data_IF_440539088119
#
_entry.id   IF_440539088119
#
_cell.length_a   1.000
_cell.length_b   1.000
_cell.length_c   1.000
_cell.angle_alpha   90.00
_cell.angle_beta   90.00
_cell.angle_gamma   90.00
#
_symmetry.space_group_name_H-M   'P 1'
#
loop_
_entity.id
_entity.type
_entity.pdbx_description
1 polymer ?
#
# COMPACT_ATOMS: atom_id res chain seq x y z
N UNK A 1 16.21 13.03 8.04
CA UNK A 1 14.96 12.68 8.24
C UNK A 1 14.20 12.83 8.94
N UNK A 2 14.64 11.69 9.76
CA UNK A 2 13.21 11.83 10.60
C UNK A 2 12.96 10.39 10.46
N UNK A 3 13.03 10.08 9.32
CA UNK A 3 12.04 8.66 8.83
C UNK A 3 12.78 7.82 9.28
N UNK A 4 11.63 6.63 9.74
CA UNK A 4 12.08 5.33 10.23
C UNK A 4 11.70 4.36 9.12
N UNK A 5 13.02 3.58 8.96
CA UNK A 5 12.61 2.73 7.87
C UNK A 5 12.16 1.46 8.28
N UNK A 6 11.03 0.81 8.59
CA UNK A 6 11.06 -0.30 8.80
C UNK A 6 11.25 -1.46 7.71
N UNK A 7 11.61 -0.98 6.25
CA UNK A 7 11.96 -1.96 5.55
C UNK A 7 12.95 -1.31 5.04
N UNK A 8 13.88 -2.16 3.63
CA UNK A 8 14.86 -1.69 3.59
C UNK A 8 14.55 -0.61 2.80
N UNK A 9 16.02 0.26 3.03
CA UNK A 9 16.06 1.75 3.03
C UNK A 9 15.67 2.30 2.10
N UNK A 10 14.61 3.34 2.16
CA UNK A 10 13.31 3.54 1.09
C UNK A 10 13.04 4.79 1.71
N UNK A 11 13.02 5.85 0.88
CA UNK A 11 11.61 7.16 1.11
C UNK A 11 9.99 6.88 1.07
N UNK A 12 9.53 5.52 0.46
CA UNK A 12 8.44 5.38 1.10
C UNK A 12 8.27 3.88 0.96
N UNK A 13 7.80 3.62 2.80
CA UNK A 13 7.88 1.90 2.72
C UNK A 13 7.30 0.94 2.16
N UNK A 14 6.06 1.60 1.32
CA UNK A 14 5.33 0.73 0.70
C UNK A 14 5.94 0.71 -0.88
N UNK A 15 6.30 2.12 -1.51
CA UNK A 15 6.41 1.53 -3.14
C UNK A 15 7.75 1.47 -3.56
N UNK A 16 8.70 1.68 -2.72
CA UNK A 16 9.83 1.70 -3.08
C UNK A 16 10.63 0.20 -2.60
N UNK A 17 11.78 -0.07 -2.47
CA UNK A 17 11.68 -1.23 -3.01
C UNK A 17 11.25 -2.86 -2.40
N UNK A 18 11.24 -3.45 -2.82
CA UNK A 18 10.10 -4.92 -2.11
C UNK A 18 10.64 -5.70 -0.94
N UNK A 19 9.98 -5.17 -0.42
CA UNK A 19 10.04 -5.04 0.45
C UNK A 19 8.53 -5.89 1.29
N UNK A 20 7.52 -4.84 0.63
CA UNK A 20 6.33 -5.54 1.07
C UNK A 20 5.82 -4.74 -0.61
N UNK A 21 4.03 -5.24 0.03
CA UNK A 21 3.46 -5.26 -1.03
C UNK A 21 1.86 -5.57 -0.82
N UNK A 22 1.29 -4.82 -1.45
CA UNK A 22 -0.08 -4.85 -1.71
C UNK A 22 -0.94 -4.61 -2.82
N UNK A 23 -1.68 -5.99 -3.12
CA UNK A 23 -2.56 -6.00 -4.13
C UNK A 23 -3.99 -6.40 -4.42
N UNK A 24 -4.55 -5.67 -5.10
CA UNK A 24 -6.38 -6.15 -5.20
C UNK A 24 -5.74 -6.92 -5.99
N UNK A 25 -6.94 -7.54 -5.87
CA UNK A 25 -7.57 -8.77 -7.92
C UNK A 25 -9.40 -8.46 -7.36
N UNK A 26 -9.89 -8.00 -8.54
CA UNK A 26 -10.98 -7.98 -8.57
C UNK A 26 -11.33 -9.01 -9.65
N UNK A 27 -12.35 -10.46 -8.65
CA UNK A 27 -12.53 -11.77 -8.87
C UNK A 27 -13.44 -11.99 -10.16
N UNK A 28 -13.86 -10.91 -10.44
CA UNK A 28 -14.92 -11.25 -11.56
C UNK A 28 -14.14 -11.11 -13.07
N UNK A 29 -13.14 -9.96 -12.79
CA UNK A 29 -12.71 -9.79 -14.21
C UNK A 29 -11.28 -10.12 -14.07
N UNK A 30 -10.89 -10.66 -12.97
CA UNK A 30 -8.93 -10.87 -13.22
C UNK A 30 -8.36 -9.48 -13.22
N UNK A 31 -8.66 -8.55 -13.41
CA UNK A 31 -7.52 -7.55 -12.99
C UNK A 31 -6.94 -7.21 -11.88
N UNK A 32 -5.80 -6.69 -11.47
CA UNK A 32 -4.91 -7.26 -10.79
C UNK A 32 -4.34 -5.64 -10.53
N UNK A 33 -4.15 -4.64 -9.42
CA UNK A 33 -3.70 -3.52 -9.30
C UNK A 33 -3.29 -3.24 -8.12
N UNK A 34 -2.52 -2.45 -7.61
CA UNK A 34 -2.14 -2.04 -6.36
C UNK A 34 -2.44 -0.70 -5.60
N UNK A 35 -2.92 -0.83 -4.60
CA UNK A 35 -3.49 1.02 -4.21
C UNK A 35 -2.55 1.72 -4.27
N UNK A 36 -0.69 1.36 -4.12
CA UNK A 36 0.25 2.38 -4.56
C UNK A 36 0.52 2.02 -6.35
N UNK A 37 0.96 3.45 -6.36
CA UNK A 37 1.84 3.33 -8.16
C UNK A 37 2.60 2.28 -8.07
N UNK A 38 3.57 1.23 -7.05
CA UNK A 38 4.60 0.15 -7.44
C UNK A 38 3.60 -0.87 -6.26
N UNK A 39 4.18 -2.03 -6.55
CA UNK A 39 4.48 -2.35 -8.40
C UNK A 39 3.62 -2.68 -9.06
N UNK A 40 2.08 -2.49 -8.71
CA UNK A 40 1.09 -3.25 -9.79
C UNK A 40 0.33 -1.92 -10.16
N UNK A 41 0.75 -1.01 -10.74
CA UNK A 41 0.12 0.72 -11.23
C UNK A 41 -1.05 0.01 -11.98
N UNK A 42 -2.12 0.64 -11.06
CA UNK A 42 -3.72 0.83 -11.84
C UNK A 42 -3.90 1.49 -13.24
N UNK A 43 -5.47 1.72 -13.42
CA UNK A 43 -5.34 2.99 -14.37
C UNK A 43 -5.56 4.28 -13.61
N UNK A 44 -5.54 4.92 -14.28
CA UNK A 44 -5.66 6.71 -13.19
C UNK A 44 -4.54 6.92 -12.60
N UNK A 45 -4.87 7.97 -11.77
CA UNK A 45 -4.01 8.92 -11.27
C UNK A 45 -4.18 8.15 -9.84
N UNK A 46 -2.78 8.40 -9.14
CA UNK A 46 -2.43 8.12 -8.01
C UNK A 46 -2.29 9.56 -7.29
N UNK A 47 -2.52 9.28 -6.04
CA UNK A 47 -2.23 10.48 -5.26
C UNK A 47 -1.45 10.50 -3.87
N UNK A 48 -0.29 10.93 -3.76
CA UNK A 48 0.37 10.59 -2.73
C UNK A 48 0.76 11.98 -1.52
N UNK A 49 0.32 12.01 -0.46
CA UNK A 49 0.42 12.94 0.44
C UNK A 49 1.20 12.61 1.70
N UNK A 50 2.20 13.43 2.08
CA UNK A 50 3.14 12.80 2.98
C UNK A 50 2.58 13.82 3.91
N UNK A 51 2.87 13.06 5.29
CA UNK A 51 3.12 14.05 6.49
C UNK A 51 3.86 13.38 7.02
N UNK A 52 3.82 14.08 8.68
CA UNK A 52 4.59 13.75 9.77
C UNK A 52 4.71 12.49 10.23
N UNK A 53 5.34 11.74 9.80
CA UNK A 53 5.03 9.76 10.45
C UNK A 53 4.13 9.19 9.81
N UNK A 54 3.62 9.91 8.58
CA UNK A 54 2.69 9.01 7.56
C UNK A 54 2.88 9.30 5.77
N UNK A 55 2.39 8.50 5.76
CA UNK A 55 1.99 8.62 3.63
C UNK A 55 0.86 8.25 3.60
N UNK A 56 -0.12 8.70 2.85
CA UNK A 56 -1.63 8.21 2.26
C UNK A 56 -1.33 7.99 0.94
N UNK A 57 -1.86 6.99 0.03
CA UNK A 57 -1.99 7.33 -1.63
C UNK A 57 -3.96 6.80 -1.19
N UNK A 58 -4.18 7.25 -2.36
CA UNK A 58 -5.65 7.99 -2.85
C UNK A 58 -5.29 7.17 -4.33
N UNK A 59 -6.04 6.51 -4.61
CA UNK A 59 -6.44 6.02 -6.08
C UNK A 59 -7.82 5.83 -6.23
N UNK A 60 -8.10 6.46 -7.53
CA UNK A 60 -9.90 5.64 -7.92
C UNK A 60 -9.64 4.51 -9.52
N UNK A 61 -9.96 3.86 -9.50
CA UNK A 61 -10.14 2.87 -10.78
C UNK A 61 -10.81 1.40 -10.57
N UNK A 62 -11.26 1.08 -11.60
CA UNK A 62 -11.75 0.04 -11.75
C UNK A 62 -13.34 0.03 -10.93
N UNK A 63 -14.09 0.97 -10.27
CA UNK A 63 -15.23 1.70 -9.98
C UNK A 63 -14.80 1.74 -8.52
N UNK A 64 -13.60 1.66 -8.29
CA UNK A 64 -13.34 1.50 -6.57
C UNK A 64 -12.35 2.80 -6.21
N UNK A 65 -12.75 3.43 -4.96
CA UNK A 65 -12.12 4.15 -4.63
C UNK A 65 -10.96 3.70 -3.45
N UNK A 66 -10.21 4.04 -3.87
CA UNK A 66 -8.94 3.22 -2.63
C UNK A 66 -8.42 4.46 -1.49
N UNK A 67 -7.98 4.36 -0.13
CA UNK A 67 -6.95 4.68 0.20
C UNK A 67 -5.75 4.15 0.87
N UNK A 68 -4.85 3.98 0.86
CA UNK A 68 -4.00 3.38 2.03
C UNK A 68 -2.99 4.70 2.80
N UNK A 69 -2.92 4.35 3.68
CA UNK A 69 -2.49 5.12 4.43
C UNK A 69 -1.93 4.12 5.61
N UNK A 70 0.01 4.68 5.48
CA UNK A 70 0.68 3.87 6.18
C UNK A 70 1.41 5.11 7.58
N UNK A 71 1.68 4.34 8.46
CA UNK A 71 2.16 5.37 9.38
C UNK A 71 2.65 4.53 10.99
N UNK A 72 3.47 5.28 11.74
CA UNK A 72 4.08 4.40 12.90
C UNK A 72 3.67 5.24 13.82
N UNK A 73 3.27 4.71 14.81
CA UNK A 73 2.59 5.63 15.66
C UNK A 73 4.02 5.75 17.01
N UNK A 74 3.65 6.67 17.77
CA UNK A 74 4.78 7.46 18.47
C UNK A 74 5.28 6.43 19.67
N UNK A 75 4.21 5.82 20.15
CA UNK A 75 4.02 4.72 21.34
C UNK A 75 4.60 3.79 20.69
N UNK A 76 4.68 3.33 19.38
CA UNK A 76 5.21 1.75 19.33
C UNK A 76 5.84 1.73 18.01
N UNK A 77 6.85 0.76 18.18
CA UNK A 77 7.88 0.87 17.06
C UNK A 77 7.47 -0.33 15.64
N UNK A 78 5.69 0.12 15.16
CA UNK A 78 5.20 -0.73 14.37
C UNK A 78 4.66 0.10 12.93
N UNK A 79 4.76 -0.85 12.15
CA UNK A 79 4.27 -0.06 11.27
C UNK A 79 2.65 -0.63 10.73
N UNK A 80 1.96 0.59 10.68
CA UNK A 80 0.67 0.14 10.50
C UNK A 80 0.04 0.37 8.66
N UNK A 81 -0.81 -0.47 8.23
CA UNK A 81 -1.36 0.47 7.24
C UNK A 81 -2.78 -0.27 7.05
N UNK A 82 -3.12 1.29 6.95
CA UNK A 82 -4.84 0.99 6.85
C UNK A 82 -5.41 1.52 6.02
N UNK A 83 -6.23 0.46 4.87
CA UNK A 83 -6.65 0.28 3.88
C UNK A 83 -8.17 0.70 3.57
N UNK A 84 -8.63 1.20 2.98
CA UNK A 84 -9.95 2.06 3.07
C UNK A 84 -10.53 1.51 1.45
N UNK A 85 -11.68 0.93 0.94
CA UNK A 85 -11.88 0.54 -0.06
C UNK A 85 -13.68 1.00 -0.09
N UNK A 86 -13.91 1.66 -1.07
CA UNK A 86 -15.32 2.19 -1.37
C UNK A 86 -15.75 1.75 -2.57
N UNK A 87 -16.78 1.18 -2.75
CA UNK A 87 -17.44 0.37 -4.23
C UNK A 87 -17.94 1.92 -4.53
N UNK A 88 -17.89 2.54 -5.50
CA UNK A 88 -18.10 3.60 -5.98
C UNK A 88 -18.79 2.94 -7.56
N UNK A 89 -18.93 1.79 -7.67
CA UNK A 89 -19.92 1.24 -8.92
C UNK A 89 -21.48 1.04 -8.68
N UNK A 90 -22.25 0.43 -9.22
CA UNK A 90 -23.74 0.46 -9.22
C UNK A 90 -23.96 -1.28 -9.23
N UNK A 91 -22.75 -2.07 -8.99
CA UNK A 91 -22.81 -3.35 -8.32
C UNK A 91 -22.04 -3.57 -7.52
N UNK A 92 -22.80 -4.92 -6.60
CA UNK A 92 -21.79 -5.80 -5.64
C UNK A 92 -20.35 -6.30 -6.56
N UNK A 93 -19.25 -5.96 -5.80
CA UNK A 93 -18.00 -6.48 -6.26
C UNK A 93 -17.32 -6.93 -5.21
N UNK A 94 -16.48 -7.74 -5.73
CA UNK A 94 -15.65 -9.12 -5.05
C UNK A 94 -14.85 -8.79 -5.29
N UNK A 95 -13.67 -8.33 -4.39
CA UNK A 95 -12.48 -8.37 -3.90
C UNK A 95 -11.31 -8.97 -3.28
N UNK A 96 -10.15 -9.07 -3.93
CA UNK A 96 -8.89 -9.98 -2.59
C UNK A 96 -8.19 -8.84 -2.74
N UNK A 97 -7.76 -9.32 -1.46
CA UNK A 97 -6.64 -8.30 -0.91
C UNK A 97 -5.49 -8.77 -0.03
N UNK A 98 -3.98 -8.57 -0.93
CA UNK A 98 -3.02 -9.64 -0.54
C UNK A 98 -2.21 -8.85 -0.24
N UNK A 99 -1.64 -9.29 0.96
CA UNK A 99 -0.22 -8.38 1.34
C UNK A 99 0.79 -9.74 1.41
N UNK A 100 2.14 -9.24 0.77
CA UNK A 100 3.24 -9.73 0.42
C UNK A 100 4.42 -9.38 0.92
N UNK A 101 5.14 -9.55 1.94
CA UNK A 101 5.94 -9.37 2.27
C UNK A 101 7.45 -10.40 2.27
N UNK A 102 8.84 -9.33 2.67
CA UNK A 102 10.09 -9.96 2.41
C UNK A 102 10.57 -10.31 3.92
N UNK A 103 10.73 -10.76 4.81
CA UNK A 103 10.98 -10.79 6.07
C UNK A 103 12.83 -10.82 5.47
N UNK A 104 13.00 -9.85 6.77
CA UNK A 104 14.58 -10.01 6.68
C UNK A 104 15.02 -10.14 8.31
N UNK A 105 15.46 -11.93 8.93
CA UNK A 105 15.40 -12.22 10.06
C UNK A 105 17.10 -12.40 10.33
N UNK A 106 17.17 -12.01 11.43
CA UNK A 106 18.65 -11.81 11.68
C UNK A 106 19.72 -10.17 11.54
N UNK A 107 20.29 -10.59 12.10
CA UNK A 107 21.33 -9.54 12.28
C UNK A 107 22.16 -9.22 10.84
N UNK A 108 22.32 -9.98 10.32
CA UNK A 108 23.09 -9.43 9.26
C UNK A 108 22.42 -10.18 7.40
N UNK A 109 22.28 -8.61 7.03
CA UNK A 109 22.05 -9.03 5.27
C UNK A 109 22.92 -8.74 5.06
N UNK A 110 23.83 -8.56 4.85
CA UNK A 110 24.70 -7.65 4.52
C UNK A 110 25.06 -8.10 2.84
#
# INVERSE_FOLDING_TARGET
SGENRLTPWSNDPISDPPGEALYLRDEETGAVWSPTPLPARGEGAYQIRHGAGSTEFRHHGHGIEQSLRVFVPVEAPVKIAALRLVNCSDQPRRLTVTYYAEWVLGTSRA
#
